data_IF_366295285775
#
_entry.id   IF_366295285775
#
_cell.length_a   1.000
_cell.length_b   1.000
_cell.length_c   1.000
_cell.angle_alpha   90.00
_cell.angle_beta   90.00
_cell.angle_gamma   90.00
#
_symmetry.space_group_name_H-M   'P 1'
#
loop_
_entity.id
_entity.type
_entity.pdbx_description
1 polymer ?
#
# COMPACT_ATOMS: atom_id res chain seq x y z
N UNK A 1 -4.86 -0.47 13.06
CA UNK A 1 -5.17 -1.85 13.34
C UNK A 1 -4.62 -2.54 12.06
N UNK A 2 -3.40 -3.30 12.18
CA UNK A 2 -3.07 -4.21 11.27
C UNK A 2 -3.85 -5.51 10.64
N UNK A 3 -4.59 -5.38 9.65
CA UNK A 3 -5.37 -6.09 9.00
C UNK A 3 -5.12 -7.07 7.98
N UNK A 4 -4.79 -8.69 7.45
CA UNK A 4 -4.52 -9.22 6.89
C UNK A 4 -4.99 -8.89 5.30
N UNK A 5 -4.06 -8.52 4.53
CA UNK A 5 -4.10 -8.04 3.09
C UNK A 5 -3.59 -8.76 2.09
N UNK A 6 -3.61 -9.02 0.92
CA UNK A 6 -2.78 -9.65 -0.13
C UNK A 6 -2.88 -8.59 -1.30
N UNK A 7 -1.36 -8.28 -2.09
CA UNK A 7 -1.38 -7.08 -2.85
C UNK A 7 -2.03 -8.64 -4.06
N UNK A 8 -2.44 -8.03 -5.29
CA UNK A 8 -3.02 -9.16 -6.23
C UNK A 8 -2.65 -8.33 -7.91
N UNK A 9 -2.79 -9.18 -8.40
CA UNK A 9 -2.29 -8.43 -9.89
C UNK A 9 -3.76 -9.23 -10.58
N UNK A 10 -4.57 -8.39 -10.91
CA UNK A 10 -6.05 -7.75 -10.49
C UNK A 10 -6.24 -7.48 -12.52
N UNK A 11 -6.96 -8.51 -13.31
CA UNK A 11 -7.01 -8.03 -14.68
C UNK A 11 -7.95 -6.54 -14.70
N UNK A 12 -8.77 -6.01 -13.86
CA UNK A 12 -9.29 -4.53 -13.66
C UNK A 12 -8.04 -3.96 -13.28
N UNK A 13 -7.01 -3.78 -12.88
CA UNK A 13 -6.29 -2.94 -12.09
C UNK A 13 -6.30 -2.02 -13.57
N UNK A 14 -6.33 -0.57 -13.05
CA UNK A 14 -6.39 0.65 -13.31
C UNK A 14 -4.81 1.21 -14.05
N UNK A 15 -4.65 0.70 -13.37
CA UNK A 15 -2.53 1.15 -13.59
C UNK A 15 -1.90 0.04 -12.79
N UNK A 16 -0.70 -0.76 -14.11
CA UNK A 16 -0.05 -1.83 -13.73
C UNK A 16 0.79 -1.51 -12.75
N UNK A 17 1.67 -0.21 -12.57
CA UNK A 17 2.43 -0.04 -11.95
C UNK A 17 2.45 0.46 -10.58
N UNK A 18 0.86 0.14 -9.68
CA UNK A 18 0.41 0.70 -8.80
C UNK A 18 -0.09 -0.24 -7.86
N UNK A 19 0.48 -1.10 -6.47
CA UNK A 19 -0.16 -1.44 -5.84
C UNK A 19 -1.96 -1.77 -5.52
N UNK A 20 -2.35 -3.19 -5.91
CA UNK A 20 -3.99 -3.50 -5.96
C UNK A 20 -3.92 -4.81 -4.49
N UNK A 21 -4.66 -3.94 -3.98
CA UNK A 21 -4.86 -4.91 -2.64
C UNK A 21 -6.34 -5.25 -1.93
N UNK A 22 -5.96 -6.60 -1.55
CA UNK A 22 -7.53 -7.34 -1.14
C UNK A 22 -7.46 -7.57 0.02
N UNK A 23 -8.54 -7.06 0.96
CA UNK A 23 -8.83 -7.34 2.21
C UNK A 23 -9.07 -8.24 2.56
N UNK A 24 -8.34 -9.42 3.07
CA UNK A 24 -8.70 -10.74 3.84
C UNK A 24 -9.21 -10.88 4.74
N UNK A 25 -9.49 -10.46 5.47
CA UNK A 25 -10.37 -10.36 7.34
C UNK A 25 -10.82 -8.99 7.21
N UNK A 26 -11.99 -8.81 8.41
CA UNK A 26 -12.75 -7.80 9.37
C UNK A 26 -14.07 -7.28 8.41
N UNK A 27 -14.58 -6.19 8.79
CA UNK A 27 -15.56 -5.37 8.13
C UNK A 27 -15.66 -5.26 6.56
N UNK A 28 -14.27 -5.38 5.91
CA UNK A 28 -14.00 -4.80 5.14
C UNK A 28 -13.62 -6.09 4.03
N UNK A 29 -13.35 -7.19 4.64
CA UNK A 29 -13.36 -8.36 3.79
C UNK A 29 -13.47 -9.10 2.87
N UNK A 30 -12.91 -8.98 1.47
CA UNK A 30 -13.44 -9.13 -0.17
C UNK A 30 -13.39 -7.99 -0.66
N UNK A 31 -13.26 -6.76 0.16
CA UNK A 31 -12.75 -5.11 -0.88
C UNK A 31 -11.62 -5.99 -1.18
N UNK A 32 -12.07 -5.09 -2.77
CA UNK A 32 -10.58 -5.15 -3.89
C UNK A 32 -10.24 -3.57 -3.89
N UNK A 33 -9.12 -2.98 -3.84
CA UNK A 33 -9.00 -1.34 -4.03
C UNK A 33 -7.36 -1.19 -4.90
N UNK A 34 -7.88 -0.24 -5.47
CA UNK A 34 -6.38 0.41 -6.07
C UNK A 34 -5.14 1.64 -5.85
N UNK A 35 -4.24 1.32 -5.34
CA UNK A 35 -3.87 3.26 -4.96
C UNK A 35 -3.70 3.73 -6.60
N UNK A 36 -4.01 5.10 -6.47
CA UNK A 36 -3.71 5.93 -7.44
C UNK A 36 -2.89 6.81 -7.66
N UNK A 37 -3.17 7.79 -6.94
CA UNK A 37 -1.81 9.11 -6.61
C UNK A 37 -1.48 8.90 -5.49
N UNK A 38 -0.30 9.15 -4.97
CA UNK A 38 0.45 8.97 -3.78
C UNK A 38 1.41 9.89 -3.58
N UNK A 39 1.52 10.95 -2.84
CA UNK A 39 1.95 11.82 -2.98
C UNK A 39 3.07 11.56 -1.14
N UNK A 40 4.02 12.38 -1.00
CA UNK A 40 4.65 12.93 0.48
C UNK A 40 4.61 13.98 0.53
N UNK A 41 4.50 14.85 1.41
CA UNK A 41 4.37 15.91 1.52
C UNK A 41 5.17 16.59 2.81
N UNK A 42 6.19 16.97 2.95
CA UNK A 42 7.06 17.81 3.26
C UNK A 42 6.60 19.17 4.46
N UNK A 43 5.37 18.78 5.05
CA UNK A 43 4.88 19.93 5.72
C UNK A 43 5.68 20.20 7.04
N UNK A 44 6.46 21.12 6.87
CA UNK A 44 7.07 21.78 8.52
C UNK A 44 7.02 21.05 9.90
N UNK A 45 6.50 20.11 10.13
CA UNK A 45 6.51 19.35 11.74
C UNK A 45 6.69 18.21 11.96
N UNK A 46 8.26 17.14 10.97
CA UNK A 46 8.96 16.31 11.86
C UNK A 46 8.48 14.95 11.46
N UNK A 47 7.11 14.72 10.86
CA UNK A 47 6.53 13.93 9.95
C UNK A 47 5.75 13.76 9.04
N UNK A 48 6.24 13.19 7.83
CA UNK A 48 5.79 13.55 6.68
C UNK A 48 4.78 12.99 6.58
N UNK A 49 3.57 13.64 5.77
CA UNK A 49 2.39 13.54 5.89
C UNK A 49 1.85 12.87 4.43
N UNK A 50 1.52 11.31 4.34
CA UNK A 50 1.05 10.67 3.40
C UNK A 50 -0.34 11.22 3.04
N UNK A 51 -0.28 11.54 1.69
CA UNK A 51 -1.50 12.21 1.13
C UNK A 51 -1.48 10.70 -0.16
N UNK A 52 -2.72 10.16 -0.46
CA UNK A 52 -3.04 9.28 -1.43
C UNK A 52 -4.38 9.40 -1.68
N UNK A 53 -5.02 8.77 -2.92
CA UNK A 53 -6.50 8.29 -3.83
C UNK A 53 -6.06 6.71 -3.99
N UNK A 54 -7.48 6.02 -3.55
CA UNK A 54 -7.98 5.10 -4.12
C UNK A 54 -8.76 4.92 -4.93
N UNK A 55 -8.69 3.71 -5.94
CA UNK A 55 -10.07 3.69 -6.82
C UNK A 55 -10.66 2.31 -6.37
N UNK A 56 -11.72 2.12 -6.21
CA UNK A 56 -12.45 1.06 -6.11
C UNK A 56 -12.65 0.10 -7.16
N UNK A 57 -12.09 -1.47 -7.29
CA UNK A 57 -11.87 -2.17 -8.28
C UNK A 57 -13.01 -3.22 -7.38
N UNK A 58 -13.33 -4.09 -6.69
CA UNK A 58 -14.44 -4.43 -6.44
C UNK A 58 -14.73 -4.57 -4.64
N UNK A 59 -16.58 -4.33 -4.14
CA UNK A 59 -17.04 -4.06 -3.40
C UNK A 59 -18.16 -4.74 -3.37
N UNK A 60 -18.18 -6.29 -3.47
CA UNK A 60 -19.12 -7.03 -3.65
C UNK A 60 -20.56 -6.89 -2.65
N UNK A 61 -19.93 -6.24 -1.84
CA UNK A 61 -21.13 -5.77 -0.50
C UNK A 61 -21.06 -4.79 -0.18
N UNK A 62 -21.17 -3.97 -1.38
CA UNK A 62 -21.55 -2.46 -1.05
C UNK A 62 -20.88 -1.73 0.25
N UNK A 63 -20.28 -1.88 0.85
CA UNK A 63 -20.08 -1.31 1.80
C UNK A 63 -19.39 0.09 1.41
N UNK A 64 -19.41 1.04 2.76
CA UNK A 64 -19.24 2.21 2.69
C UNK A 64 -17.75 2.25 2.78
N UNK A 65 -17.28 2.36 1.62
CA UNK A 65 -15.94 3.02 1.59
C UNK A 65 -14.93 4.28 1.93
N UNK A 66 -16.03 5.34 2.20
CA UNK A 66 -16.20 6.56 2.76
C UNK A 66 -15.45 7.03 3.54
N UNK A 67 -15.92 6.16 4.98
CA UNK A 67 -15.74 5.93 6.70
C UNK A 67 -14.38 6.11 6.39
N UNK A 68 -13.90 6.40 7.78
CA UNK A 68 -12.85 7.19 8.31
C UNK A 68 -11.88 6.09 8.67
N UNK A 69 -12.86 4.94 9.19
CA UNK A 69 -12.35 3.42 9.30
C UNK A 69 -11.44 3.07 8.39
N UNK A 70 -12.39 2.98 6.76
CA UNK A 70 -11.58 2.35 5.98
C UNK A 70 -10.46 3.13 5.66
N UNK A 71 -10.53 4.14 5.52
CA UNK A 71 -9.30 5.14 5.43
C UNK A 71 -8.10 5.19 6.27
N UNK A 72 -8.43 5.17 7.79
CA UNK A 72 -7.25 4.52 8.82
C UNK A 72 -6.67 2.76 8.08
N UNK A 73 -7.44 2.24 7.55
CA UNK A 73 -7.07 0.85 7.44
C UNK A 73 -5.86 1.08 5.82
N UNK A 74 -6.83 1.35 5.12
CA UNK A 74 -5.98 1.68 3.70
C UNK A 74 -4.63 2.28 3.93
N UNK A 75 -4.55 3.29 5.08
CA UNK A 75 -3.50 4.21 5.17
C UNK A 75 -2.03 3.43 6.01
N UNK A 76 -2.62 2.53 7.13
CA UNK A 76 -1.66 1.46 7.61
C UNK A 76 -0.90 0.81 6.60
N UNK A 77 -1.79 0.14 5.47
CA UNK A 77 -1.45 -0.88 4.87
C UNK A 77 -0.77 -0.22 3.53
N UNK A 78 -0.67 1.01 3.52
CA UNK A 78 0.24 1.46 2.29
C UNK A 78 1.88 2.36 3.11
N UNK A 79 1.28 2.16 4.51
CA UNK A 79 2.34 2.85 5.46
C UNK A 79 3.34 1.92 5.53
N UNK A 80 2.85 0.24 5.67
CA UNK A 80 3.67 -0.99 5.41
C UNK A 80 4.22 -1.38 4.41
N UNK A 81 3.67 -1.16 3.01
CA UNK A 81 3.80 -1.42 2.10
C UNK A 81 5.59 -0.80 1.54
N UNK A 82 5.38 0.79 2.14
CA UNK A 82 5.92 1.58 1.70
C UNK A 82 7.33 1.15 2.63
N UNK A 83 7.14 1.29 4.10
CA UNK A 83 8.37 0.53 5.03
C UNK A 83 8.91 -0.67 4.26
N UNK A 84 8.53 -2.09 4.04
CA UNK A 84 9.01 -3.24 3.59
C UNK A 84 9.33 -2.88 2.08
N UNK A 85 9.02 -2.20 1.09
CA UNK A 85 9.98 -1.60 0.24
C UNK A 85 11.33 -0.80 0.38
N UNK A 86 11.50 0.03 1.05
CA UNK A 86 12.41 0.87 1.49
C UNK A 86 13.67 -0.78 2.08
N UNK A 87 13.31 -1.45 2.97
CA UNK A 87 13.90 -2.36 3.93
C UNK A 87 14.66 -3.63 2.62
N UNK A 88 13.65 -3.89 1.97
CA UNK A 88 14.65 -4.67 0.63
C UNK A 88 15.16 -4.15 -0.18
N UNK A 89 15.19 -2.57 -0.65
CA UNK A 89 16.09 -2.06 -0.88
C UNK A 89 17.49 -1.80 -0.82
N UNK A 90 17.51 -1.70 0.51
CA UNK A 90 18.85 -1.49 1.74
C UNK A 90 19.04 -2.82 2.08
N UNK A 91 18.30 -4.01 1.82
CA UNK A 91 19.33 -5.27 2.02
C UNK A 91 19.57 -5.63 0.41
N UNK A 92 19.10 -4.94 -1.01
CA UNK A 92 19.94 -5.01 -1.83
C UNK A 92 21.53 -4.76 -1.99
N UNK A 93 21.51 -3.38 -1.72
CA UNK A 93 22.81 -2.53 -1.63
C UNK A 93 23.84 -2.63 -0.70
N UNK A 94 23.20 -3.71 0.00
CA UNK A 94 24.45 -3.95 1.04
C UNK A 94 25.55 -5.62 0.62
N UNK A 95 24.35 -6.28 -0.44
CA UNK A 95 25.05 -7.47 -1.01
C UNK A 95 25.53 -7.15 -2.52
N UNK A 96 25.22 -5.94 -2.68
CA UNK A 96 26.49 -5.67 -4.28
C UNK A 96 27.76 -5.36 -3.49
N UNK A 97 28.32 -5.25 -3.10
CA UNK A 97 29.92 -5.21 -2.68
C UNK A 97 30.66 -6.37 -1.80
N UNK A 98 30.57 -7.44 -2.31
CA UNK A 98 31.41 -8.62 -1.85
C UNK A 98 31.70 -9.00 -3.21
N UNK A 99 32.69 -8.67 -4.47
CA UNK A 99 33.39 -9.40 -5.10
C UNK A 99 34.74 -9.15 -4.76
N UNK A 100 35.62 -9.91 -4.43
CA UNK A 100 36.62 -10.17 -3.93
C UNK A 100 37.94 -9.06 -5.25
N UNK A 101 38.18 -8.60 -5.08
CA UNK A 101 39.79 -7.96 -5.86
C UNK A 101 40.48 -9.08 -5.53
N UNK A 102 41.05 -9.81 -6.59
CA UNK A 102 42.17 -11.12 -5.95
C UNK A 102 43.40 -10.19 -5.92
#
# INVERSE_FOLDING_TARGET
MTVKYHTVDNEKSFHDDMWCIEILEGEYEGVIYQYDVINISDDDMENGKLNFSFITVENLNSLDLTTDKFKVIIGDILTELIEGYFVERDKQDRTSSTQAST
#
